data_IF_294905858352
#
_entry.id   IF_294905858352
#
_cell.length_a   1.000
_cell.length_b   1.000
_cell.length_c   1.000
_cell.angle_alpha   90.00
_cell.angle_beta   90.00
_cell.angle_gamma   90.00
#
_symmetry.space_group_name_H-M   'P 1'
#
loop_
_entity.id
_entity.type
_entity.pdbx_description
1 polymer ?
#
# COMPACT_ATOMS: atom_id res chain seq x y z
N UNK A 1 -2.62 1.22 -57.09
CA UNK A 1 -3.32 -0.17 -56.86
C UNK A 1 -1.75 -0.92 -56.44
N UNK A 2 -1.24 -1.23 -55.37
CA UNK A 2 -0.31 -2.33 -54.66
C UNK A 2 -1.54 -3.41 -54.16
N UNK A 3 -1.08 -4.62 -55.08
CA UNK A 3 -1.34 -5.68 -54.07
C UNK A 3 -0.33 -6.27 -53.12
N UNK A 4 -1.00 -6.26 -51.83
CA UNK A 4 0.23 -6.95 -50.61
C UNK A 4 -0.46 -8.11 -50.79
N UNK A 5 0.07 -9.26 -51.09
CA UNK A 5 -0.55 -10.58 -50.78
C UNK A 5 -0.40 -11.04 -49.15
N UNK A 6 -1.83 -11.26 -48.90
CA UNK A 6 -1.22 -12.35 -47.49
C UNK A 6 -1.06 -13.52 -47.09
N UNK A 7 0.37 -13.97 -46.79
CA UNK A 7 1.28 -15.19 -46.43
C UNK A 7 0.23 -15.44 -45.63
N UNK A 8 -0.53 -16.78 -45.77
CA UNK A 8 -1.22 -17.94 -44.93
C UNK A 8 0.18 -18.63 -44.02
N UNK A 9 0.08 -18.63 -42.40
CA UNK A 9 0.84 -19.11 -41.56
C UNK A 9 0.00 -20.60 -41.18
N UNK A 10 0.33 -21.67 -42.00
CA UNK A 10 -0.23 -23.25 -41.62
C UNK A 10 0.01 -23.26 -40.12
N UNK A 11 -1.31 -24.00 -39.67
CA UNK A 11 -1.33 -24.60 -38.67
C UNK A 11 -1.03 -25.82 -38.44
N UNK A 12 0.57 -26.61 -37.73
CA UNK A 12 0.94 -27.34 -37.88
C UNK A 12 1.89 -27.10 -36.54
N UNK A 13 2.26 -27.98 -35.79
CA UNK A 13 3.29 -28.67 -34.99
C UNK A 13 3.31 -27.34 -33.57
N UNK A 14 2.18 -27.55 -32.54
CA UNK A 14 2.48 -27.60 -31.29
C UNK A 14 2.28 -29.45 -30.75
N UNK A 15 3.67 -30.09 -30.39
CA UNK A 15 3.51 -30.95 -30.16
C UNK A 15 3.03 -30.84 -28.49
N UNK A 16 2.29 -32.21 -28.41
CA UNK A 16 1.67 -32.55 -27.24
C UNK A 16 3.02 -32.46 -25.61
N UNK A 17 3.09 -31.75 -25.10
CA UNK A 17 4.28 -32.36 -23.47
C UNK A 17 3.58 -32.65 -22.53
N UNK A 18 3.13 -34.28 -22.33
CA UNK A 18 2.84 -35.36 -20.90
C UNK A 18 3.70 -34.91 -19.84
N UNK A 19 2.93 -34.25 -19.00
CA UNK A 19 3.40 -34.08 -17.48
C UNK A 19 3.58 -35.62 -16.73
N UNK A 20 5.23 -35.77 -17.06
CA UNK A 20 5.25 -37.11 -15.86
C UNK A 20 5.15 -36.79 -14.58
N UNK A 21 4.67 -37.54 -13.75
CA UNK A 21 4.71 -37.80 -12.65
C UNK A 21 6.31 -38.22 -11.95
N UNK A 22 6.60 -37.45 -10.96
CA UNK A 22 7.35 -37.46 -10.39
C UNK A 22 7.28 -37.04 -8.86
N UNK A 23 7.43 -38.38 -7.58
CA UNK A 23 7.74 -38.88 -6.20
C UNK A 23 7.82 -38.05 -5.30
N UNK A 24 6.88 -38.10 -4.66
CA UNK A 24 6.48 -37.95 -3.50
C UNK A 24 7.85 -38.69 -2.54
N UNK A 25 8.86 -36.99 -1.94
CA UNK A 25 10.25 -37.41 -1.15
C UNK A 25 9.41 -37.23 0.06
N UNK A 26 9.47 -37.89 1.12
CA UNK A 26 9.29 -37.55 2.43
C UNK A 26 11.10 -37.42 2.61
N UNK A 27 10.97 -35.99 3.33
CA UNK A 27 12.28 -35.67 3.46
C UNK A 27 12.29 -35.63 5.92
N UNK A 28 12.98 -36.51 5.69
CA UNK A 28 13.34 -36.82 7.34
C UNK A 28 14.12 -35.54 7.57
N UNK A 29 13.61 -35.06 9.03
CA UNK A 29 14.38 -34.17 9.49
C UNK A 29 15.41 -34.66 10.06
N UNK A 30 16.61 -34.48 9.82
CA UNK A 30 17.86 -34.77 10.86
C UNK A 30 18.04 -33.62 12.08
N UNK A 31 18.29 -34.09 13.05
CA UNK A 31 17.88 -33.50 14.82
C UNK A 31 19.78 -33.20 14.35
N UNK A 32 20.00 -31.88 14.57
CA UNK A 32 21.66 -31.42 15.30
C UNK A 32 21.38 -30.82 16.30
N UNK A 33 22.00 -30.83 17.42
CA UNK A 33 23.18 -30.38 17.99
C UNK A 33 22.62 -29.05 19.05
N UNK A 34 22.56 -29.63 20.38
CA UNK A 34 22.63 -28.63 21.79
C UNK A 34 24.18 -28.01 21.81
N UNK A 35 24.23 -26.71 21.09
CA UNK A 35 25.60 -26.14 21.83
C UNK A 35 24.96 -24.84 22.86
N UNK A 36 25.46 -24.73 23.87
CA UNK A 36 25.41 -24.20 25.12
C UNK A 36 25.88 -22.98 25.03
N UNK A 37 25.09 -21.82 25.21
CA UNK A 37 25.69 -20.45 25.29
C UNK A 37 24.92 -19.30 26.06
N UNK A 38 25.43 -19.32 27.22
CA UNK A 38 25.02 -18.76 28.63
C UNK A 38 24.66 -17.11 28.07
N UNK A 39 23.43 -16.37 28.31
CA UNK A 39 23.73 -15.30 28.21
C UNK A 39 22.83 -14.07 29.27
N UNK A 40 23.31 -13.42 29.74
CA UNK A 40 23.45 -13.04 30.98
C UNK A 40 22.08 -12.18 31.36
N UNK A 41 21.39 -12.80 32.68
CA UNK A 41 19.98 -11.51 32.92
C UNK A 41 20.58 -10.03 33.13
N UNK A 42 20.42 -9.20 32.64
CA UNK A 42 19.67 -8.19 33.08
C UNK A 42 18.09 -7.80 33.51
N UNK A 43 18.18 -7.45 34.71
CA UNK A 43 16.50 -7.31 35.61
C UNK A 43 15.88 -6.48 35.75
N UNK A 44 14.59 -6.90 35.00
CA UNK A 44 13.67 -6.01 35.94
C UNK A 44 13.57 -4.98 36.63
N UNK A 45 13.11 -3.57 35.82
CA UNK A 45 12.76 -2.18 36.72
C UNK A 45 11.61 -1.99 35.66
N UNK A 46 10.66 -2.74 36.38
CA UNK A 46 8.76 -1.94 36.59
C UNK A 46 8.81 -0.71 37.08
N UNK A 47 8.51 0.37 36.19
CA UNK A 47 7.41 1.54 36.71
C UNK A 47 6.67 1.83 36.19
N UNK A 48 5.38 1.47 35.64
CA UNK A 48 3.99 1.55 36.87
C UNK A 48 3.54 3.02 36.34
N UNK A 49 2.26 2.96 35.80
CA UNK A 49 1.45 4.35 35.71
C UNK A 49 2.08 5.93 35.48
N UNK A 50 1.15 6.04 34.03
CA UNK A 50 -0.33 6.13 33.97
C UNK A 50 -0.68 5.80 32.90
N UNK A 51 -2.16 5.64 32.39
CA UNK A 51 -3.26 5.34 31.39
C UNK A 51 -3.89 6.90 31.33
N UNK A 52 -3.84 8.24 30.43
CA UNK A 52 -4.58 8.86 30.13
C UNK A 52 -5.72 8.50 29.62
N UNK A 53 -6.48 7.63 30.28
CA UNK A 53 -8.09 7.74 28.86
C UNK A 53 -8.43 8.97 28.49
N UNK A 54 -7.78 9.88 27.57
CA UNK A 54 -8.93 10.83 27.02
C UNK A 54 -9.79 9.58 26.19
N UNK A 55 -11.28 9.23 27.14
CA UNK A 55 -12.26 9.30 26.35
C UNK A 55 -13.02 10.52 25.67
N UNK A 56 -12.19 10.77 24.52
CA UNK A 56 -13.14 11.73 23.43
C UNK A 56 -13.81 10.67 22.70
N UNK A 57 -15.59 11.11 22.92
CA UNK A 57 -16.35 10.26 22.47
C UNK A 57 -15.99 9.93 21.35
N UNK A 58 -16.80 8.59 21.18
CA UNK A 58 -17.14 7.78 19.81
C UNK A 58 -18.39 9.01 19.04
N UNK A 59 -17.90 9.68 18.48
CA UNK A 59 -18.73 10.74 17.24
C UNK A 59 -18.25 9.54 16.17
N UNK A 60 -19.02 8.79 16.20
CA UNK A 60 -18.81 8.14 14.28
C UNK A 60 -18.46 8.98 13.50
N UNK A 61 -16.88 10.01 13.57
CA UNK A 61 -16.78 11.46 12.69
C UNK A 61 -16.95 10.37 11.84
N UNK A 62 -17.99 10.78 10.72
CA UNK A 62 -17.61 10.22 8.97
C UNK A 62 -16.37 11.02 9.04
N UNK A 63 -15.60 9.50 8.47
CA UNK A 63 -14.25 10.30 7.78
C UNK A 63 -14.35 10.50 6.47
N UNK A 64 -15.40 11.77 6.25
CA UNK A 64 -15.91 12.67 5.37
C UNK A 64 -15.39 13.76 5.39
N UNK A 65 -13.91 13.83 4.17
CA UNK A 65 -13.34 14.41 3.79
C UNK A 65 -14.36 15.09 2.58
N UNK A 66 -14.59 16.79 2.63
CA UNK A 66 -15.26 17.30 1.90
C UNK A 66 -14.66 17.03 0.33
N UNK A 67 -14.90 17.58 -0.34
CA UNK A 67 -14.65 17.39 -1.91
C UNK A 67 -13.43 18.10 -2.55
N UNK A 68 -13.24 19.59 -2.14
CA UNK A 68 -12.46 20.05 -1.93
C UNK A 68 -11.05 19.69 -1.16
N UNK A 69 -11.39 19.26 0.09
CA UNK A 69 -10.15 18.64 1.00
C UNK A 69 -9.96 17.36 0.31
N UNK A 70 -10.45 16.58 -0.51
CA UNK A 70 -10.16 15.02 -1.03
C UNK A 70 -8.72 15.79 -2.28
N UNK A 71 -9.33 16.34 -3.09
CA UNK A 71 -8.59 17.23 -4.02
C UNK A 71 -6.76 17.40 -3.63
N UNK A 72 -6.58 18.49 -2.35
CA UNK A 72 -5.70 18.71 -2.02
C UNK A 72 -4.91 17.55 -0.72
N UNK A 73 -5.73 16.71 -0.41
CA UNK A 73 -5.29 15.27 -0.01
C UNK A 73 -4.67 14.32 -0.98
N UNK A 74 -5.10 14.36 -2.20
CA UNK A 74 -4.42 13.64 -3.27
C UNK A 74 -2.82 14.02 -3.41
N UNK A 75 -3.05 15.51 -3.96
CA UNK A 75 -2.18 15.65 -3.53
C UNK A 75 -0.80 15.75 -2.57
N UNK A 76 -1.23 16.40 -1.57
CA UNK A 76 -0.53 15.85 -0.27
C UNK A 76 0.21 14.73 -0.13
N UNK A 77 -1.03 13.34 -0.22
CA UNK A 77 -0.27 11.92 -0.42
C UNK A 77 0.64 11.85 -1.36
N UNK A 78 0.71 12.34 -2.69
CA UNK A 78 1.65 12.47 -3.38
C UNK A 78 2.93 12.36 -3.04
N UNK A 79 2.99 13.91 -2.48
CA UNK A 79 4.08 14.56 -2.13
C UNK A 79 4.52 13.42 -0.33
N UNK A 80 3.91 13.25 -0.04
CA UNK A 80 4.34 12.59 1.20
C UNK A 80 5.12 10.96 0.70
N UNK A 81 4.71 10.33 -0.60
CA UNK A 81 4.75 9.45 -1.07
C UNK A 81 6.43 9.49 -1.40
N UNK A 82 6.76 11.26 -2.28
CA UNK A 82 7.72 11.50 -2.70
C UNK A 82 8.89 11.84 -1.67
N UNK A 83 8.45 12.51 -1.13
CA UNK A 83 9.46 12.55 0.27
C UNK A 83 10.09 11.54 0.98
N UNK A 84 9.14 10.63 1.10
CA UNK A 84 9.79 8.96 1.95
C UNK A 84 10.50 8.46 1.32
N UNK A 85 10.93 8.50 -0.30
CA UNK A 85 11.55 8.44 -1.11
C UNK A 85 13.53 8.66 -1.39
N UNK A 86 13.49 10.17 -1.01
CA UNK A 86 14.65 10.65 -1.25
C UNK A 86 15.80 10.05 -0.24
N UNK A 87 16.01 9.14 0.45
CA UNK A 87 17.06 8.61 1.30
C UNK A 87 16.69 7.52 2.23
N UNK A 88 15.87 6.60 1.08
CA UNK A 88 15.49 5.25 2.34
C UNK A 88 16.15 4.36 1.22
N UNK A 89 16.81 3.32 1.79
CA UNK A 89 17.53 2.05 1.11
C UNK A 89 15.94 1.30 1.06
N UNK A 90 15.49 0.59 0.33
CA UNK A 90 14.47 -0.16 -0.36
C UNK A 90 14.39 -1.53 1.44
N UNK A 91 12.87 -1.75 1.54
CA UNK A 91 12.76 -2.27 2.26
C UNK A 91 12.62 -3.52 2.46
N UNK A 92 13.52 -4.63 3.24
CA UNK A 92 13.47 -5.72 2.77
C UNK A 92 12.45 -6.85 1.71
N UNK A 93 13.09 -7.89 1.61
CA UNK A 93 12.11 -8.52 0.77
C UNK A 93 10.85 -9.03 1.82
N UNK A 94 9.32 -8.71 1.53
CA UNK A 94 7.90 -8.99 2.51
C UNK A 94 8.42 -10.37 2.70
N UNK A 95 7.90 -10.83 4.06
CA UNK A 95 7.97 -12.04 4.63
C UNK A 95 6.33 -12.61 3.52
N UNK A 96 6.57 -13.82 3.56
CA UNK A 96 5.58 -14.54 2.81
C UNK A 96 3.58 -14.13 3.88
N UNK A 97 4.05 -14.18 4.99
CA UNK A 97 3.19 -14.14 6.11
C UNK A 97 2.39 -12.66 6.26
N UNK A 98 3.14 -11.46 5.61
CA UNK A 98 2.76 -10.49 6.20
C UNK A 98 1.67 -10.16 5.54
N UNK A 99 0.17 -9.51 5.58
CA UNK A 99 -1.02 -8.82 5.17
C UNK A 99 -0.58 -8.56 3.99
N UNK A 100 -1.64 -8.75 2.80
CA UNK A 100 -1.19 -7.52 1.56
C UNK A 100 -1.56 -6.19 1.69
N UNK A 101 -0.02 -5.53 2.00
CA UNK A 101 -0.54 -3.95 1.93
C UNK A 101 -1.21 -3.50 0.38
N UNK A 102 -1.22 -2.54 -0.17
CA UNK A 102 -1.19 -1.81 -1.03
C UNK A 102 0.13 -1.01 -1.55
N UNK A 103 0.71 -1.33 -2.54
CA UNK A 103 2.01 -0.23 -2.96
C UNK A 103 1.44 1.09 -3.01
N UNK A 104 2.76 1.78 -2.88
CA UNK A 104 2.28 3.23 -3.29
C UNK A 104 1.70 3.80 -4.33
N UNK A 105 2.19 2.97 -5.64
CA UNK A 105 1.31 3.79 -6.78
C UNK A 105 -0.20 3.31 -6.57
N UNK A 106 -0.60 1.80 -5.62
CA UNK A 106 -1.95 1.51 -6.15
C UNK A 106 -2.81 2.33 -5.32
N UNK A 107 -2.34 2.15 -4.02
CA UNK A 107 -2.80 3.95 -2.85
C UNK A 107 -3.19 4.97 -3.86
N UNK A 108 -1.82 5.50 -4.62
CA UNK A 108 -2.55 6.62 -5.58
C UNK A 108 -3.45 6.82 -6.52
N UNK A 109 -3.86 5.18 -7.31
CA UNK A 109 -4.87 5.06 -8.28
C UNK A 109 -6.38 5.12 -7.33
N UNK A 110 -6.20 4.50 -6.68
CA UNK A 110 -7.40 4.28 -5.33
C UNK A 110 -8.24 5.75 -4.95
N UNK A 111 -6.74 6.26 -4.26
CA UNK A 111 -7.00 7.96 -4.31
C UNK A 111 -7.97 8.53 -5.43
N UNK A 112 -7.41 8.29 -6.43
CA UNK A 112 -7.94 9.25 -7.71
C UNK A 112 -9.20 8.59 -8.33
N UNK A 113 -9.22 7.37 -7.99
CA UNK A 113 -10.76 6.67 -8.01
C UNK A 113 -11.66 7.03 -6.94
N UNK A 114 -11.31 7.29 -5.84
CA UNK A 114 -12.20 7.43 -4.45
C UNK A 114 -12.62 9.16 -4.81
N UNK A 115 -11.27 9.80 -5.61
CA UNK A 115 -12.25 11.62 -5.96
C UNK A 115 -12.58 11.63 -6.69
N UNK A 116 -12.55 10.79 -8.05
CA UNK A 116 -13.51 10.60 -9.61
C UNK A 116 -15.06 10.50 -8.49
N UNK A 117 -14.94 9.19 -7.64
CA UNK A 117 -16.35 8.74 -7.53
C UNK A 117 -16.94 9.78 -6.18
N UNK A 118 -16.48 10.07 -5.64
CA UNK A 118 -16.68 11.48 -4.64
C UNK A 118 -17.11 12.51 -5.80
N UNK A 119 -16.71 13.03 -6.70
CA UNK A 119 -16.79 13.99 -7.54
C UNK A 119 -18.49 13.63 -8.41
N UNK A 120 -18.47 12.89 -8.90
CA UNK A 120 -19.37 12.06 -9.47
C UNK A 120 -20.34 11.69 -8.66
N UNK A 121 -20.50 11.24 -7.27
CA UNK A 121 -21.50 11.07 -6.12
C UNK A 121 -21.92 9.97 -6.05
N UNK A 122 -21.09 8.96 -6.22
CA UNK A 122 -21.40 7.56 -6.81
C UNK A 122 -20.35 6.19 -6.03
N UNK A 123 -20.48 5.20 -5.58
CA UNK A 123 -19.73 4.26 -4.83
C UNK A 123 -18.16 4.00 -6.10
N UNK A 124 -17.47 4.03 -5.57
CA UNK A 124 -16.34 3.56 -5.72
C UNK A 124 -16.35 1.89 -6.52
N UNK A 125 -16.19 2.00 -8.22
CA UNK A 125 -16.40 0.48 -8.92
C UNK A 125 -15.25 -0.29 -8.71
N UNK A 126 -15.22 -1.15 -7.53
CA UNK A 126 -13.71 -2.08 -7.18
C UNK A 126 -14.13 -2.95 -8.46
N UNK A 127 -15.28 -3.74 -8.97
CA UNK A 127 -14.76 -4.48 -9.93
C UNK A 127 -14.00 -4.07 -10.83
N UNK A 128 -14.28 -3.05 -11.84
CA UNK A 128 -13.55 -2.38 -12.89
C UNK A 128 -11.90 -2.36 -12.00
N UNK A 129 -12.02 -1.47 -11.24
CA UNK A 129 -10.68 -1.35 -10.50
C UNK A 129 -10.00 -3.00 -10.38
N UNK A 130 -10.29 -3.76 -10.26
CA UNK A 130 -9.99 -5.19 -9.70
C UNK A 130 -9.28 -5.65 -11.23
N UNK A 131 -9.99 -5.13 -11.85
CA UNK A 131 -9.74 -6.17 -13.68
C UNK A 131 -8.45 -5.30 -14.05
N UNK A 132 -7.79 -4.12 -13.64
CA UNK A 132 -6.90 -3.50 -14.18
C UNK A 132 -5.54 -3.92 -13.58
N UNK A 133 -4.44 -3.30 -14.63
CA UNK A 133 -3.19 -4.20 -14.68
C UNK A 133 -2.30 -3.94 -13.43
N UNK A 134 -2.66 -2.70 -12.72
CA UNK A 134 -2.58 -2.15 -11.38
C UNK A 134 -3.04 -3.40 -10.37
N UNK A 135 -4.12 -3.95 -10.00
CA UNK A 135 -4.62 -4.64 -9.54
C UNK A 135 -4.71 -5.86 -9.23
N UNK A 136 -3.77 -6.70 -10.58
CA UNK A 136 -3.72 -8.14 -10.63
C UNK A 136 -3.59 -9.21 -9.14
N UNK A 137 -3.15 -8.71 -7.94
CA UNK A 137 -3.07 -9.32 -7.44
C UNK A 137 -4.87 -10.14 -6.66
N UNK A 138 -6.01 -8.84 -7.17
CA UNK A 138 -7.19 -8.67 -6.56
C UNK A 138 -7.97 -9.13 -7.60
N UNK A 139 -7.44 -9.58 -9.23
CA UNK A 139 -8.46 -10.00 -9.78
C UNK A 139 -9.44 -11.12 -9.66
N UNK A 140 -10.83 -10.81 -9.71
CA UNK A 140 -11.26 -12.02 -9.16
C UNK A 140 -12.66 -11.54 -7.57
N UNK A 141 -11.11 -10.70 -6.90
CA UNK A 141 -11.10 -10.76 -5.89
C UNK A 141 -12.05 -9.23 -5.07
N UNK A 142 -12.49 -8.30 -5.82
CA UNK A 142 -12.67 -7.05 -5.38
C UNK A 142 -13.23 -6.57 -4.23
N UNK A 143 -13.95 -7.90 -3.30
CA UNK A 143 -14.68 -7.60 -2.26
C UNK A 143 -13.12 -7.55 -1.48
N UNK A 144 -12.00 -7.96 -1.55
CA UNK A 144 -10.54 -7.41 -0.35
C UNK A 144 -10.03 -6.18 -1.15
N UNK A 145 -10.85 -5.45 -1.72
CA UNK A 145 -10.34 -4.18 -2.19
C UNK A 145 -11.35 -2.74 -1.39
N UNK A 146 -12.70 -3.37 -1.29
CA UNK A 146 -13.73 -2.78 -0.76
C UNK A 146 -13.14 -1.86 0.56
N UNK A 147 -13.17 -2.80 1.64
CA UNK A 147 -12.05 -2.60 3.14
C UNK A 147 -10.98 -1.71 3.00
N UNK A 148 -10.23 -1.81 1.68
CA UNK A 148 -8.71 -0.59 2.03
C UNK A 148 -9.35 0.73 1.25
N UNK A 149 -10.44 1.04 1.09
CA UNK A 149 -10.68 2.33 0.77
C UNK A 149 -10.64 3.28 2.19
N UNK A 150 -11.04 2.65 3.13
CA UNK A 150 -10.76 3.35 4.56
C UNK A 150 -9.79 3.71 5.35
N UNK A 151 -8.50 2.25 4.34
CA UNK A 151 -7.22 3.09 5.05
C UNK A 151 -6.30 4.25 4.31
N UNK A 152 -7.03 4.24 3.10
CA UNK A 152 -6.64 5.22 1.83
C UNK A 152 -7.60 6.40 2.08
N UNK A 153 -8.67 6.70 2.84
CA UNK A 153 -9.21 7.46 3.43
C UNK A 153 -8.93 8.50 4.82
N UNK A 154 -7.94 7.00 5.76
CA UNK A 154 -7.21 7.88 6.47
C UNK A 154 -5.69 8.38 6.32
N UNK A 155 -4.87 8.31 5.24
CA UNK A 155 -4.08 8.38 4.75
C UNK A 155 -3.97 9.45 4.03
N UNK A 156 -4.92 9.62 2.88
CA UNK A 156 -5.21 10.94 2.66
C UNK A 156 -5.53 12.06 3.81
N UNK A 157 -6.13 11.89 5.13
CA UNK A 157 -6.38 12.59 6.26
C UNK A 157 -5.16 13.09 6.98
N UNK A 158 -4.45 11.98 7.14
CA UNK A 158 -3.09 12.17 7.38
C UNK A 158 -1.84 13.44 6.67
N UNK A 159 -1.68 12.80 5.18
CA UNK A 159 -1.64 13.60 4.20
C UNK A 159 -1.66 14.71 4.53
N UNK A 160 -2.70 15.37 4.61
CA UNK A 160 -3.52 16.82 4.09
C UNK A 160 -3.32 17.54 5.98
N UNK A 161 -3.42 16.75 6.73
CA UNK A 161 -2.78 17.45 8.27
C UNK A 161 -1.55 17.96 8.48
N UNK A 162 -0.49 16.68 7.40
CA UNK A 162 0.81 16.82 7.26
C UNK A 162 1.60 18.25 6.42
N UNK A 163 0.21 17.98 5.28
CA UNK A 163 1.00 19.22 4.57
C UNK A 163 0.62 20.49 5.07
N UNK A 164 -0.25 20.35 6.15
CA UNK A 164 -0.86 21.90 6.95
C UNK A 164 0.00 22.27 7.54
N UNK A 165 0.38 21.45 8.18
CA UNK A 165 1.72 21.55 9.13
C UNK A 165 3.06 22.43 8.60
N UNK A 166 3.40 21.70 7.61
CA UNK A 166 4.60 21.93 7.01
C UNK A 166 4.38 23.71 6.30
N UNK A 167 3.28 23.86 5.29
CA UNK A 167 3.00 24.96 4.90
C UNK A 167 2.98 26.17 6.22
N UNK A 168 2.49 25.41 7.43
CA UNK A 168 2.78 26.48 8.24
C UNK A 168 3.67 27.08 8.91
N UNK A 169 4.52 25.76 8.69
CA UNK A 169 5.87 26.08 9.46
C UNK A 169 6.74 26.68 7.99
N UNK A 170 6.60 26.51 6.89
CA UNK A 170 7.54 27.91 6.15
C UNK A 170 6.51 29.12 6.18
N UNK A 171 5.13 29.23 5.81
CA UNK A 171 5.04 30.68 6.61
C UNK A 171 5.64 31.57 7.55
N UNK A 172 6.78 30.55 8.56
CA UNK A 172 7.07 31.33 9.46
C UNK A 172 8.57 31.55 9.57
N UNK A 173 8.99 30.99 8.71
CA UNK A 173 10.25 30.79 8.00
C UNK A 173 10.42 32.39 7.31
N UNK A 174 10.31 33.60 7.95
CA UNK A 174 10.26 35.23 7.68
C UNK A 174 11.95 35.36 7.46
N UNK A 175 12.58 35.76 6.68
CA UNK A 175 13.96 36.25 6.14
C UNK A 175 15.00 36.54 7.30
N UNK A 176 14.47 35.87 8.45
CA UNK A 176 15.97 36.38 9.30
C UNK A 176 16.75 34.85 9.50
N UNK A 177 16.63 34.52 8.85
CA UNK A 177 17.59 32.62 9.15
C UNK A 177 18.53 32.53 7.71
N UNK A 178 18.89 33.53 6.69
CA UNK A 178 19.23 33.74 5.59
C UNK A 178 20.79 34.89 5.72
N UNK A 179 20.94 35.18 7.10
CA UNK A 179 22.34 36.01 7.08
C UNK A 179 22.90 35.01 8.38
N UNK A 180 23.40 33.43 7.88
CA UNK A 180 24.58 33.12 8.87
C UNK A 180 25.84 32.51 7.21
#
# INVERSE_FOLDING_TARGET
MVKRKYNAFSAADITLCEPQAANVGTYEIPAVGRRTGRKKETSSKRTRLQRFTNAVGASSASFELTKAEVKEACVALRLKQQSSKQGKRPYGRRSVSEPFKLSDSQKLILANCYKSARNAERPVDYVSMSNTCHFYSFKGYHQLLAPKEGDIVRELQEALTGQRVIEARDRNKTPAELEE
#
